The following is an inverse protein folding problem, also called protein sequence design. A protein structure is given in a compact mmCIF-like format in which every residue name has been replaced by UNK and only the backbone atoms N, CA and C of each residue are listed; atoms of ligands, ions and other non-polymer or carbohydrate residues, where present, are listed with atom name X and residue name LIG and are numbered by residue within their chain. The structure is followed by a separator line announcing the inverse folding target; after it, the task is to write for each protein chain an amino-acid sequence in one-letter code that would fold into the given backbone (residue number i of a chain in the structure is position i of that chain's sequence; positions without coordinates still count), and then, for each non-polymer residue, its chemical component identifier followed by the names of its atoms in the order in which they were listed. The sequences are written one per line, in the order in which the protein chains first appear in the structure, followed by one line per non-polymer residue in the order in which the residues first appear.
data_IF_672027054930
#
_entry.id   IF_672027054930
#
_cell.length_a   1.000
_cell.length_b   1.000
_cell.length_c   1.000
_cell.angle_alpha   90.00
_cell.angle_beta   90.00
_cell.angle_gamma   90.00
#
_symmetry.space_group_name_H-M   'P 1'
#
loop_
_entity.id
_entity.type
_entity.pdbx_description
1 polymer ?
#
# COMPACT_ATOMS: atom_id res chain seq x y z
N UNK A 1 17.18 -1.60 25.93
CA UNK A 1 16.55 -1.60 24.80
C UNK A 1 16.78 -0.11 23.84
N UNK A 2 17.49 -0.34 22.94
CA UNK A 2 17.65 0.69 21.64
C UNK A 2 16.99 0.69 20.96
N UNK A 3 16.38 1.80 20.16
CA UNK A 3 16.12 1.70 18.59
C UNK A 3 16.64 2.27 17.80
N UNK A 4 16.67 0.87 16.99
CA UNK A 4 17.33 1.14 15.70
C UNK A 4 16.86 1.14 14.50
N UNK A 5 16.55 2.11 13.29
CA UNK A 5 16.04 2.01 12.15
C UNK A 5 17.06 1.46 11.13
N UNK A 6 16.67 0.63 10.27
CA UNK A 6 17.46 0.04 8.59
C UNK A 6 16.51 0.41 7.65
N UNK A 7 17.37 1.94 6.99
CA UNK A 7 16.39 2.40 5.84
C UNK A 7 15.93 1.62 4.70
N UNK A 8 17.13 0.22 4.48
CA UNK A 8 16.92 -0.52 3.12
C UNK A 8 15.95 -1.15 3.90
N UNK A 9 15.48 -1.71 4.96
CA UNK A 9 14.21 -2.92 5.43
C UNK A 9 12.88 -1.94 5.46
N UNK A 10 13.33 -0.55 5.89
CA UNK A 10 11.65 0.38 5.11
C UNK A 10 11.47 0.51 3.96
N UNK A 11 12.08 0.48 3.06
CA UNK A 11 12.50 0.33 1.38
C UNK A 11 11.74 -1.25 1.18
N UNK A 12 12.56 -2.17 1.66
CA UNK A 12 11.94 -3.43 0.96
C UNK A 12 11.05 -3.47 1.61
N UNK A 13 10.23 -2.87 2.65
CA UNK A 13 9.43 -3.93 3.09
C UNK A 13 8.20 -2.49 2.11
N UNK A 14 8.26 -0.72 1.59
CA UNK A 14 7.70 -0.46 1.05
C UNK A 14 7.21 -0.81 -0.18
N UNK A 15 8.25 -1.76 -0.75
CA UNK A 15 7.98 -2.49 -2.08
C UNK A 15 6.97 -3.65 -1.66
N UNK A 16 7.10 -4.15 -0.74
CA UNK A 16 6.10 -5.43 -0.55
C UNK A 16 4.66 -4.78 -0.37
N UNK A 17 4.39 -3.85 0.06
CA UNK A 17 3.13 -3.21 0.96
C UNK A 17 2.88 -2.22 -1.03
N UNK A 18 3.67 -2.19 -1.75
CA UNK A 18 3.89 -1.76 -3.22
C UNK A 18 3.11 -2.85 -4.13
N UNK A 19 3.64 -4.09 -3.78
CA UNK A 19 2.97 -5.08 -4.58
C UNK A 19 1.66 -5.56 -4.14
N UNK A 20 1.50 -5.45 -2.76
CA UNK A 20 0.35 -5.76 -2.24
C UNK A 20 -1.27 -4.76 -3.07
N UNK A 21 -0.77 -3.37 -3.65
CA UNK A 21 -1.61 -2.27 -4.00
C UNK A 21 -2.02 -2.91 -5.34
N UNK A 22 -0.46 -3.23 -6.17
CA UNK A 22 -0.73 -3.70 -7.60
C UNK A 22 -2.04 -4.92 -7.06
N UNK A 23 -1.60 -5.87 -6.67
CA UNK A 23 -2.95 -7.08 -5.97
C UNK A 23 -4.42 -6.81 -6.01
N UNK A 24 -4.37 -5.73 -5.43
CA UNK A 24 -5.63 -4.99 -4.77
C UNK A 24 -6.49 -3.93 -6.64
N UNK A 25 -5.71 -3.84 -7.39
CA UNK A 25 -5.72 -3.42 -8.62
C UNK A 25 -6.58 -4.16 -9.38
N UNK A 26 -5.50 -5.66 -9.37
CA UNK A 26 -5.92 -6.66 -10.51
C UNK A 26 -7.37 -7.04 -10.09
N UNK A 27 -7.96 -7.55 -8.30
CA UNK A 27 -8.60 -8.21 -7.49
C UNK A 27 -9.55 -6.93 -8.63
N UNK A 28 -9.68 -5.51 -8.30
CA UNK A 28 -10.55 -4.68 -8.93
C UNK A 28 -11.36 -4.71 -10.17
N UNK A 29 -9.79 -4.95 -11.17
CA UNK A 29 -9.91 -5.34 -12.39
C UNK A 29 -10.87 -6.30 -12.86
N UNK A 30 -10.50 -7.62 -12.23
CA UNK A 30 -11.16 -8.81 -12.41
C UNK A 30 -12.60 -9.13 -12.14
N UNK A 31 -12.99 -8.20 -10.55
CA UNK A 31 -14.07 -8.28 -10.13
C UNK A 31 -14.78 -7.41 -11.31
N UNK A 32 -14.66 -6.24 -11.62
CA UNK A 32 -14.98 -5.52 -12.85
C UNK A 32 -15.63 -5.75 -13.95
N UNK A 33 -14.91 -6.77 -14.40
CA UNK A 33 -15.00 -7.91 -15.45
C UNK A 33 -15.56 -8.78 -15.64
N UNK A 34 -15.56 -9.78 -14.30
CA UNK A 34 -16.63 -11.15 -14.04
C UNK A 34 -17.25 -11.14 -12.80
N UNK A 35 -17.45 -9.51 -11.79
CA UNK A 35 -18.25 -9.94 -10.68
C UNK A 35 -19.61 -9.18 -11.32
N UNK A 36 -19.90 -9.10 -12.11
CA UNK A 36 -21.49 -8.64 -13.14
C UNK A 36 -22.25 -9.84 -13.29
N UNK A 37 -22.99 -10.14 -12.79
CA UNK A 37 -24.52 -11.19 -13.13
C UNK A 37 -25.29 -10.06 -14.05
N UNK A 38 -25.93 -10.54 -15.42
CA UNK A 38 -26.78 -9.72 -16.13
C UNK A 38 -28.16 -9.61 -15.11
N UNK A 39 -28.70 -8.80 -15.80
CA UNK A 39 -30.36 -8.49 -15.17
C UNK A 39 -31.45 -9.73 -15.90
N UNK A 40 -31.53 -10.56 -14.91
CA UNK A 40 -32.67 -11.40 -14.85
C UNK A 40 -33.75 -11.20 -14.86
N UNK A 41 -34.67 -10.80 -15.96
CA UNK A 41 -35.84 -10.84 -15.53
C UNK A 41 -37.00 -11.67 -15.30
N UNK A 42 -37.69 -11.53 -13.91
CA UNK A 42 -38.71 -12.88 -13.40
C UNK A 42 -38.89 -12.34 -11.93
N UNK A 43 -39.93 -13.62 -11.02
CA UNK A 43 -39.83 -13.51 -9.83
C UNK A 43 -39.30 -15.02 -9.40
N UNK A 44 -39.27 -14.68 -8.10
CA UNK A 44 -38.89 -15.53 -7.31
C UNK A 44 -37.61 -15.53 -6.45
N UNK A 45 -37.35 -16.77 -5.72
CA UNK A 45 -36.10 -16.80 -4.94
C UNK A 45 -34.57 -16.57 -5.70
N UNK A 46 -35.16 -16.75 -7.04
CA UNK A 46 -33.45 -16.66 -7.90
C UNK A 46 -33.08 -15.18 -7.91
N UNK A 47 -34.11 -14.01 -8.06
CA UNK A 47 -34.08 -12.89 -7.98
C UNK A 47 -33.44 -12.11 -6.57
N UNK A 48 -34.09 -12.66 -5.37
CA UNK A 48 -33.83 -12.09 -4.35
C UNK A 48 -32.62 -12.73 -4.41
N UNK A 49 -31.87 -13.54 -4.94
CA UNK A 49 -30.34 -14.27 -4.81
C UNK A 49 -29.09 -13.16 -5.49
N UNK A 50 -29.75 -12.86 -6.38
CA UNK A 50 -29.13 -12.00 -7.46
C UNK A 50 -29.23 -10.39 -7.04
N UNK A 51 -30.36 -9.85 -5.98
CA UNK A 51 -30.30 -8.63 -5.53
C UNK A 51 -28.83 -8.90 -4.31
N UNK A 52 -29.05 -9.55 -3.71
CA UNK A 52 -27.71 -9.83 -2.50
C UNK A 52 -26.80 -10.09 -3.19
N UNK A 53 -26.75 -10.35 -4.22
CA UNK A 53 -24.95 -10.76 -4.92
C UNK A 53 -24.52 -9.22 -5.39
N UNK A 54 -25.62 -8.79 -5.90
CA UNK A 54 -25.02 -7.00 -6.40
C UNK A 54 -24.98 -6.32 -5.46
N UNK A 55 -25.38 -6.53 -4.16
CA UNK A 55 -24.76 -5.69 -2.60
C UNK A 55 -23.54 -6.06 -2.14
N UNK A 56 -23.32 -7.60 -2.53
CA UNK A 56 -22.06 -8.47 -2.10
C UNK A 56 -20.89 -7.45 -2.26
N UNK A 57 -20.86 -7.57 -4.28
CA UNK A 57 -20.06 -7.28 -4.85
C UNK A 57 -19.50 -5.30 -4.93
N UNK A 58 -20.66 -4.67 -4.58
CA UNK A 58 -20.56 -3.04 -4.20
C UNK A 58 -19.87 -3.67 -2.23
N UNK A 59 -20.14 -4.24 -1.57
CA UNK A 59 -19.06 -4.86 -0.59
C UNK A 59 -18.09 -4.58 -0.82
N UNK A 60 -17.63 -5.49 -2.06
CA UNK A 60 -16.18 -6.31 -2.02
C UNK A 60 -15.41 -4.97 -3.09
N UNK A 61 -16.30 -4.15 -3.96
CA UNK A 61 -15.50 -3.19 -4.51
C UNK A 61 -15.41 -2.22 -3.54
N UNK A 62 -15.98 -1.80 -2.58
CA UNK A 62 -15.45 -0.69 -1.60
C UNK A 62 -14.53 -1.31 -0.27
N UNK A 63 -14.66 -2.72 -0.34
CA UNK A 63 -12.95 -3.03 0.63
C UNK A 63 -12.00 -2.99 -0.11
N UNK A 64 -11.81 -3.44 -1.46
CA UNK A 64 -10.82 -3.22 -2.53
C UNK A 64 -10.47 -1.93 -2.46
N UNK A 65 -11.47 -0.75 -2.58
CA UNK A 65 -11.22 0.71 -2.62
C UNK A 65 -10.43 1.09 -1.31
N UNK A 66 -10.91 0.56 -0.51
CA UNK A 66 -10.51 1.09 0.71
C UNK A 66 -8.62 0.81 1.20
N UNK A 67 -8.67 -0.38 1.01
CA UNK A 67 -7.18 -1.42 0.49
C UNK A 67 -6.04 -0.65 -0.82
N UNK A 68 -6.78 -0.27 -1.36
CA UNK A 68 -5.79 0.05 -2.08
C UNK A 68 -5.37 1.79 -1.61
N UNK A 69 -6.07 2.41 -1.41
CA UNK A 69 -5.94 3.77 -0.67
C UNK A 69 -4.91 3.64 0.47
N UNK A 70 -5.17 2.76 1.21
CA UNK A 70 -4.55 2.28 3.03
C UNK A 70 -3.22 1.94 2.40
N UNK A 71 -3.37 1.22 1.68
CA UNK A 71 -1.74 0.56 1.14
C UNK A 71 -0.82 1.52 0.26
N UNK A 72 -1.23 2.34 -0.85
CA UNK A 72 -0.50 3.21 -1.64
C UNK A 72 -0.01 4.27 -0.48
N UNK A 73 -0.78 4.41 0.83
CA UNK A 73 -0.38 5.75 1.23
C UNK A 73 0.56 5.21 2.50
N UNK A 74 0.38 3.75 2.88
CA UNK A 74 1.26 3.26 4.24
C UNK A 74 2.60 2.98 2.78
N UNK A 75 2.52 2.62 1.74
CA UNK A 75 3.90 2.31 1.32
C UNK A 75 4.49 3.64 0.86
N UNK A 76 4.13 4.78 0.27
CA UNK A 76 4.88 5.84 0.35
C UNK A 76 5.14 6.52 1.52
N UNK A 77 4.94 6.34 3.13
CA UNK A 77 5.08 6.64 3.74
C UNK A 77 6.06 5.74 4.69
N UNK A 78 6.25 4.85 4.34
CA UNK A 78 7.43 4.19 4.50
C UNK A 78 8.87 4.53 3.46
N UNK A 79 8.83 5.04 2.64
CA UNK A 79 9.44 5.55 1.59
C UNK A 79 10.02 6.97 2.21
N UNK A 80 9.26 7.51 2.25
CA UNK A 80 9.57 9.24 3.03
C UNK A 80 10.33 8.60 4.34
N UNK A 81 9.70 7.61 5.36
CA UNK A 81 10.31 7.61 6.51
C UNK A 81 12.16 6.71 6.06
N UNK A 82 12.22 5.92 5.70
CA UNK A 82 13.25 5.67 4.93
C UNK A 82 14.42 6.70 4.54
N UNK A 83 13.75 7.76 3.33
CA UNK A 83 14.36 9.32 3.01
C UNK A 83 14.58 10.06 4.20
N UNK A 84 13.95 9.85 5.49
CA UNK A 84 13.79 11.28 6.29
C UNK A 84 15.22 10.87 7.00
N UNK A 85 15.50 8.95 7.46
CA UNK A 85 16.37 8.26 8.43
C UNK A 85 17.89 8.44 7.25
N UNK A 86 17.74 8.55 6.40
CA UNK A 86 19.66 8.47 5.37
C UNK A 86 19.40 10.34 5.47
N UNK A 87 18.55 10.99 5.25
CA UNK A 87 18.89 12.41 5.47
C UNK A 87 19.88 12.62 6.53
N UNK A 88 18.66 12.30 7.64
CA UNK A 88 19.45 12.53 9.56
C UNK A 88 20.52 11.94 9.26
N UNK A 89 20.99 10.25 9.00
CA UNK A 89 21.90 9.58 9.12
C UNK A 89 23.24 10.64 8.29
N UNK A 90 23.08 10.86 7.33
CA UNK A 90 23.86 11.62 6.67
C UNK A 90 24.36 13.21 6.99
N UNK A 91 23.57 14.11 7.60
CA UNK A 91 23.65 15.43 7.85
C UNK A 91 24.35 14.92 9.78
N UNK A 92 23.92 14.02 10.42
CA UNK A 92 24.97 13.83 11.78
C UNK A 92 26.16 12.98 11.34
N UNK A 93 26.68 12.28 10.29
CA UNK A 93 28.22 12.41 9.94
C UNK A 93 28.72 13.07 9.30
N UNK A 94 27.91 14.32 8.62
CA UNK A 94 28.48 15.52 8.12
C UNK A 94 29.17 16.14 9.11
N UNK A 95 28.32 16.79 10.83
CA UNK A 95 28.44 17.07 11.46
C UNK A 95 29.54 16.82 12.30
N UNK A 96 29.67 15.69 12.29
CA UNK A 96 30.62 14.84 12.93
C UNK A 96 32.30 14.96 12.68
N UNK A 97 32.24 14.49 10.80
CA UNK A 97 33.06 14.80 10.06
C UNK A 97 33.61 15.98 10.53
N UNK A 98 33.19 17.54 10.26
CA UNK A 98 33.35 18.67 10.60
C UNK A 98 34.23 18.86 11.90
N UNK A 99 33.86 17.67 13.05
CA UNK A 99 34.69 17.88 14.33
C UNK A 99 36.05 17.53 14.21
N UNK A 100 36.43 16.94 13.33
CA UNK A 100 37.67 16.07 12.97
C UNK A 100 38.69 17.19 12.08
N UNK A 101 40.23 17.40 12.91
CA UNK A 101 40.98 18.05 12.23
C UNK A 101 41.27 18.15 10.66
N UNK A 102 41.57 18.86 10.02
CA UNK A 102 41.85 18.72 8.57
C UNK A 102 42.68 18.11 8.15
N UNK A 103 42.26 16.77 7.78
CA UNK A 103 43.52 15.63 7.02
C UNK A 103 44.44 16.00 6.19
N UNK A 104 45.93 15.95 6.88
CA UNK A 104 47.02 16.63 5.92
C UNK A 104 46.85 15.59 4.87
N UNK A 105 47.18 16.42 3.51
CA UNK A 105 47.53 15.98 2.09
C UNK A 105 49.00 16.26 2.49
#
# INVERSE_FOLDING_TARGET
MSFQVRPDDLDGYSRQVGRAVDDVHHAREYIAKYGGMDALHGQGLFLYAIGLHSQAMDGVKNVLSRLHTLLSASAEELSKSAAYYRTTDRAQASRLDATYPPSKR
#
